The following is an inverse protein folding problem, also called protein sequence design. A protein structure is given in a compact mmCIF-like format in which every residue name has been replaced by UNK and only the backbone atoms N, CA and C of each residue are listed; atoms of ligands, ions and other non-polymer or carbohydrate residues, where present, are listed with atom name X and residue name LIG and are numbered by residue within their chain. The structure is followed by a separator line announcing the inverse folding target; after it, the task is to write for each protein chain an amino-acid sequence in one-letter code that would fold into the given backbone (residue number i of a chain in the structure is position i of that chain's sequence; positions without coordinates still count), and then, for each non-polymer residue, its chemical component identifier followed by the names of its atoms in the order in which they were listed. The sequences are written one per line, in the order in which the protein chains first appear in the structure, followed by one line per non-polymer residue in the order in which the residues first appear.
data_IF_742241500770
#
_entry.id   IF_742241500770
#
_cell.length_a   1.000
_cell.length_b   1.000
_cell.length_c   1.000
_cell.angle_alpha   90.00
_cell.angle_beta   90.00
_cell.angle_gamma   90.00
#
_symmetry.space_group_name_H-M   'P 1'
#
loop_
_entity.id
_entity.type
_entity.pdbx_description
1 polymer ?
#
# COMPACT_ATOMS: atom_id res chain seq x y z
N UNK A 1 -10.90 -34.07 -14.00
CA UNK A 1 -10.26 -33.71 -12.50
C UNK A 1 -9.16 -33.18 -13.11
N UNK A 2 -8.95 -31.81 -12.57
CA UNK A 2 -7.79 -31.34 -12.71
C UNK A 2 -6.74 -31.90 -12.07
N UNK A 3 -5.50 -32.71 -12.54
CA UNK A 3 -4.67 -32.91 -12.28
C UNK A 3 -3.61 -31.94 -11.65
N UNK A 4 -3.81 -31.25 -10.75
CA UNK A 4 -3.36 -30.23 -9.96
C UNK A 4 -1.71 -31.09 -9.19
N UNK A 5 -0.72 -30.59 -9.81
CA UNK A 5 1.20 -31.62 -9.23
C UNK A 5 0.67 -30.81 -8.08
N UNK A 6 0.92 -31.86 -7.11
CA UNK A 6 1.18 -30.86 -5.22
C UNK A 6 2.01 -30.38 -5.45
N UNK A 7 3.16 -29.41 -5.91
CA UNK A 7 4.31 -29.24 -5.47
C UNK A 7 4.02 -27.66 -6.61
N UNK A 8 2.84 -27.50 -7.78
CA UNK A 8 2.93 -26.64 -8.90
C UNK A 8 2.91 -25.24 -7.81
N UNK A 9 2.74 -24.27 -8.22
CA UNK A 9 2.73 -23.10 -7.77
C UNK A 9 0.94 -22.40 -7.90
N UNK A 10 0.35 -22.90 -8.59
CA UNK A 10 -0.96 -22.96 -7.96
C UNK A 10 -1.69 -23.74 -6.95
N UNK A 11 -1.04 -24.86 -7.25
CA UNK A 11 -1.52 -25.88 -5.65
C UNK A 11 -1.15 -25.25 -4.41
N UNK A 12 0.27 -25.04 -4.80
CA UNK A 12 1.04 -24.82 -2.87
C UNK A 12 -0.03 -22.96 -2.90
N UNK A 13 -0.10 -22.59 -3.83
CA UNK A 13 -1.42 -21.19 -3.98
C UNK A 13 -2.56 -21.40 -3.09
N UNK A 14 -3.24 -22.41 -3.82
CA UNK A 14 -4.60 -22.90 -2.75
C UNK A 14 -4.38 -23.52 -1.93
N UNK A 15 -3.36 -24.24 -1.53
CA UNK A 15 -2.95 -24.91 -0.25
C UNK A 15 -2.56 -23.30 0.93
N UNK A 16 -1.68 -22.48 0.34
CA UNK A 16 -1.73 -21.63 1.60
C UNK A 16 -2.64 -20.92 1.63
N UNK A 17 -3.74 -20.82 1.04
CA UNK A 17 -5.03 -19.94 1.23
C UNK A 17 -6.08 -20.60 2.03
N UNK A 18 -6.02 -22.20 1.37
CA UNK A 18 -6.69 -22.77 2.44
C UNK A 18 -6.31 -22.81 4.25
N UNK A 19 -4.76 -22.91 4.30
CA UNK A 19 -4.07 -23.03 5.92
C UNK A 19 -4.49 -21.48 6.23
N UNK A 20 -4.51 -20.14 5.54
CA UNK A 20 -4.97 -18.77 5.68
C UNK A 20 -6.08 -19.16 6.21
N UNK A 21 -7.75 -19.57 6.23
CA UNK A 21 -8.70 -20.04 6.03
C UNK A 21 -8.78 -20.83 7.60
N UNK A 22 -7.38 -22.03 7.58
CA UNK A 22 -7.48 -22.31 9.27
C UNK A 22 -6.87 -22.04 10.32
N UNK A 23 -6.64 -20.46 10.13
CA UNK A 23 -5.50 -19.80 11.28
C UNK A 23 -4.40 -20.37 10.86
N UNK A 24 -3.70 -21.18 10.36
CA UNK A 24 -2.68 -21.65 10.37
C UNK A 24 -1.64 -20.54 9.82
N UNK A 25 -1.45 -19.23 10.06
CA UNK A 25 -0.85 -18.07 9.47
C UNK A 25 0.96 -18.90 8.94
N UNK A 26 0.98 -19.91 9.96
CA UNK A 26 3.49 -20.32 10.54
C UNK A 26 3.06 -21.15 8.91
N UNK A 27 1.76 -21.98 8.18
CA UNK A 27 1.99 -23.28 7.40
C UNK A 27 2.00 -22.19 6.08
N UNK A 28 0.65 -20.78 5.83
CA UNK A 28 0.23 -20.43 4.75
C UNK A 28 1.29 -19.79 4.17
N UNK A 29 2.25 -19.01 5.29
CA UNK A 29 3.13 -18.49 5.25
C UNK A 29 4.43 -19.27 4.07
N UNK A 30 4.71 -20.15 4.52
CA UNK A 30 5.47 -21.36 3.66
C UNK A 30 5.34 -21.86 3.16
N UNK A 31 4.20 -22.16 2.19
CA UNK A 31 3.24 -22.52 1.49
C UNK A 31 3.66 -21.37 0.48
N UNK A 32 3.24 -20.14 0.77
CA UNK A 32 3.43 -19.49 -0.05
C UNK A 32 4.70 -18.50 -0.66
N UNK A 33 5.48 -18.73 0.33
CA UNK A 33 6.82 -18.39 0.13
C UNK A 33 7.54 -19.78 -0.91
N UNK A 34 7.20 -20.59 -1.25
CA UNK A 34 7.39 -22.07 -2.16
C UNK A 34 7.14 -21.82 -2.92
N UNK A 35 5.83 -21.16 -3.29
CA UNK A 35 4.90 -21.00 -4.49
C UNK A 35 6.00 -19.76 -5.22
N UNK A 36 6.48 -18.33 -4.43
CA UNK A 36 6.75 -17.68 -5.11
C UNK A 36 8.34 -18.05 -5.71
N UNK A 37 8.88 -19.06 -4.59
CA UNK A 37 10.40 -19.60 -5.32
C UNK A 37 10.23 -20.14 -6.82
N UNK A 38 8.75 -21.04 -6.84
CA UNK A 38 8.69 -21.33 -7.90
C UNK A 38 8.25 -20.48 -9.44
N UNK A 39 7.42 -19.20 -8.89
CA UNK A 39 7.14 -18.14 -9.74
C UNK A 39 6.94 -16.91 -9.02
N UNK A 40 8.46 -16.33 -8.80
CA UNK A 40 8.23 -14.78 -8.15
C UNK A 40 7.29 -13.73 -8.39
N UNK A 41 6.81 -14.35 -10.43
CA UNK A 41 5.93 -13.05 -10.63
C UNK A 41 4.49 -13.54 -10.36
N UNK A 42 4.11 -14.64 -9.30
CA UNK A 42 2.72 -14.66 -9.30
C UNK A 42 1.96 -13.66 -8.12
N UNK A 43 1.15 -12.70 -8.76
CA UNK A 43 0.59 -12.00 -8.10
C UNK A 43 -0.46 -12.33 -7.06
N UNK A 44 -1.12 -13.56 -6.76
CA UNK A 44 -1.95 -14.26 -5.84
C UNK A 44 -1.46 -14.23 -4.93
N UNK A 45 -0.39 -15.18 -4.98
CA UNK A 45 0.84 -15.86 -3.85
C UNK A 45 1.63 -14.24 -2.98
N UNK A 46 1.96 -13.44 -3.81
CA UNK A 46 2.39 -12.39 -3.62
C UNK A 46 1.22 -11.57 -2.17
N UNK A 47 -0.13 -11.25 -3.18
CA UNK A 47 -0.95 -10.83 -2.28
C UNK A 47 -1.68 -11.59 -1.12
N UNK A 48 -1.41 -12.55 -0.98
CA UNK A 48 -1.93 -13.65 -0.12
C UNK A 48 -0.74 -13.48 1.14
N UNK A 49 0.33 -13.38 0.98
CA UNK A 49 1.38 -12.94 1.42
C UNK A 49 1.52 -11.73 2.05
N UNK A 50 0.68 -10.95 1.51
CA UNK A 50 0.63 -9.58 2.00
C UNK A 50 -0.25 -9.21 3.40
N UNK A 51 -1.04 -9.79 2.85
CA UNK A 51 -2.36 -10.10 3.83
C UNK A 51 -1.97 -10.75 5.12
N UNK A 52 -1.61 -12.07 5.04
CA UNK A 52 -0.78 -12.52 6.24
C UNK A 52 0.16 -11.74 7.00
N UNK A 53 1.36 -10.98 6.47
CA UNK A 53 1.90 -10.25 7.20
C UNK A 53 1.33 -9.11 7.42
N UNK A 54 0.47 -8.17 6.99
CA UNK A 54 -0.42 -7.18 7.57
C UNK A 54 -1.53 -7.97 8.80
N UNK A 55 -2.03 -9.04 8.85
CA UNK A 55 -2.99 -9.82 10.16
C UNK A 55 -1.54 -10.28 11.27
N UNK A 56 -0.46 -10.49 10.88
CA UNK A 56 0.73 -10.27 11.89
C UNK A 56 1.14 -8.92 12.45
N UNK A 57 0.79 -7.73 12.18
CA UNK A 57 0.72 -7.02 12.62
C UNK A 57 2.37 -6.02 11.03
N UNK A 58 2.72 -6.79 10.61
CA UNK A 58 4.01 -6.49 9.90
C UNK A 58 3.64 -5.44 8.57
N UNK A 59 2.37 -4.24 8.63
CA UNK A 59 1.73 -3.54 8.39
C UNK A 59 2.50 -2.86 6.66
N UNK A 60 4.06 -2.82 7.12
CA UNK A 60 4.92 -2.28 6.26
C UNK A 60 5.56 -3.09 5.35
N UNK A 61 5.67 -4.15 5.60
CA UNK A 61 5.82 -5.57 4.93
C UNK A 61 4.84 -5.86 3.56
N UNK A 62 3.73 -5.82 4.70
CA UNK A 62 1.81 -6.23 4.13
C UNK A 62 1.98 -4.76 2.90
N UNK A 63 2.25 -3.94 2.74
CA UNK A 63 1.85 -2.64 1.87
C UNK A 63 3.35 -2.81 0.98
N UNK A 64 4.10 -3.14 0.98
CA UNK A 64 5.09 -3.52 0.16
C UNK A 64 4.62 -5.05 -1.06
N UNK A 65 3.94 -6.00 -0.21
CA UNK A 65 3.96 -6.83 -1.16
C UNK A 65 2.45 -7.17 -1.73
N UNK A 66 1.33 -5.87 -1.04
CA UNK A 66 0.29 -5.65 -1.92
C UNK A 66 0.63 -4.55 -3.26
N UNK A 67 1.40 -3.76 -2.85
CA UNK A 67 2.08 -2.54 -4.13
C UNK A 67 2.33 -3.77 -5.45
N UNK A 68 3.52 -4.70 -5.08
CA UNK A 68 3.89 -5.92 -5.86
C UNK A 68 2.77 -6.59 -6.46
N UNK A 69 1.84 -6.83 -5.61
CA UNK A 69 0.62 -7.31 -6.38
C UNK A 69 0.01 -6.99 -7.27
N UNK A 70 -0.20 -5.47 -7.29
CA UNK A 70 -0.61 -4.28 -7.98
C UNK A 70 0.12 -4.72 -9.35
N UNK A 71 1.77 -4.40 -9.31
CA UNK A 71 2.69 -3.97 -10.31
C UNK A 71 2.36 -5.52 -10.95
N UNK A 72 2.07 -6.90 -10.86
CA UNK A 72 2.26 -7.47 -11.13
C UNK A 72 0.68 -7.86 -11.78
N UNK A 73 0.05 -7.52 -11.37
CA UNK A 73 -1.62 -7.59 -12.48
C UNK A 73 -2.23 -6.43 -11.91
N UNK A 74 -2.28 -5.79 -12.99
CA UNK A 74 -2.63 -4.54 -12.64
C UNK A 74 -4.56 -4.60 -12.66
N UNK A 75 -4.97 -5.30 -13.23
CA UNK A 75 -6.15 -5.75 -12.80
C UNK A 75 -6.87 -6.56 -11.85
N UNK A 76 -6.45 -6.07 -9.99
CA UNK A 76 -6.02 -6.94 -9.31
C UNK A 76 -6.66 -6.07 -8.38
N UNK A 77 -8.18 -6.02 -7.68
CA UNK A 77 -8.67 -4.97 -6.99
C UNK A 77 -8.33 -5.42 -5.69
N UNK A 78 -8.43 -6.85 -5.12
CA UNK A 78 -7.81 -6.97 -4.01
C UNK A 78 -6.97 -6.68 -3.72
N UNK A 79 -5.63 -6.35 -3.42
CA UNK A 79 -4.83 -5.46 -3.43
C UNK A 79 -5.02 -3.76 -2.78
N UNK A 80 -5.78 -3.26 -3.68
CA UNK A 80 -6.20 -2.01 -3.38
C UNK A 80 -7.14 -2.47 -2.27
N UNK A 81 -8.20 -2.95 -2.20
CA UNK A 81 -9.03 -2.91 -1.51
C UNK A 81 -8.05 -3.26 0.53
N UNK A 82 -7.38 -3.77 0.25
CA UNK A 82 -6.49 -4.33 1.41
C UNK A 82 -5.23 -3.46 1.70
N UNK A 83 -4.37 -2.58 0.82
CA UNK A 83 -4.29 -1.08 1.12
C UNK A 83 -5.04 -0.06 1.66
N UNK A 84 -6.28 -0.05 0.84
CA UNK A 84 -7.24 1.03 1.86
C UNK A 84 -7.70 1.08 3.25
N UNK A 85 -7.70 -0.54 3.39
CA UNK A 85 -8.07 -0.95 4.49
C UNK A 85 -6.93 -0.88 5.91
N UNK A 86 -5.98 -0.60 5.57
CA UNK A 86 -4.54 -0.70 6.28
C UNK A 86 -4.55 0.91 6.24
N UNK A 87 -4.70 1.81 5.48
CA UNK A 87 -4.77 3.15 5.41
C UNK A 87 -5.89 4.03 6.81
N UNK A 88 -7.20 3.20 6.54
CA UNK A 88 -8.10 3.43 7.46
C UNK A 88 -7.75 3.00 9.11
N UNK A 89 -6.76 1.84 9.12
CA UNK A 89 -6.53 1.37 10.55
C UNK A 89 -4.97 2.58 11.07
N UNK A 90 -4.34 3.20 9.72
CA UNK A 90 -4.00 4.28 10.33
C UNK A 90 -4.19 5.50 10.05
N UNK A 91 -5.88 5.64 9.92
CA UNK A 91 -6.32 7.04 9.91
C UNK A 91 -5.80 8.07 8.62
N UNK A 92 -5.37 7.27 7.57
CA UNK A 92 -4.83 8.05 6.62
C UNK A 92 -6.23 7.81 5.36
N UNK A 93 -7.09 8.19 5.71
CA UNK A 93 -8.29 8.86 4.93
C UNK A 93 -8.27 9.13 3.97
N UNK A 94 -7.29 9.92 2.83
CA UNK A 94 -6.83 10.37 1.98
C UNK A 94 -6.70 9.41 0.80
N UNK A 95 -5.31 8.45 1.66
CA UNK A 95 -4.82 7.28 1.16
C UNK A 95 -6.32 5.91 0.64
N UNK A 96 -6.73 5.96 1.79
CA UNK A 96 -7.61 5.17 2.03
C UNK A 96 -8.78 5.37 0.88
N UNK A 97 -9.53 6.42 1.03
CA UNK A 97 -10.11 6.95 -0.25
C UNK A 97 -9.87 6.55 -1.64
N UNK A 98 -8.23 6.44 -2.18
CA UNK A 98 -7.56 6.87 -3.01
C UNK A 98 -7.65 5.39 -3.57
N UNK A 99 -7.28 4.53 -2.79
CA UNK A 99 -6.91 3.36 -2.97
C UNK A 99 -8.71 2.11 -3.07
N UNK A 100 -9.28 2.38 -2.52
CA UNK A 100 -10.35 1.99 -2.11
C UNK A 100 -11.53 2.19 -3.71
N UNK A 101 -11.22 3.53 -4.18
CA UNK A 101 -11.54 3.91 -5.17
C UNK A 101 -11.23 3.66 -6.47
N UNK A 102 -10.06 2.81 -6.54
CA UNK A 102 -9.46 2.34 -7.48
C UNK A 102 -9.86 0.73 -7.64
N UNK A 103 -10.20 0.48 -6.52
CA UNK A 103 -10.74 -1.01 -6.07
C UNK A 103 -12.47 -1.24 -6.81
N UNK A 104 -12.85 -0.33 -6.39
CA UNK A 104 -14.66 -0.03 -6.72
C UNK A 104 -14.41 0.18 -8.37
N UNK A 105 -13.24 1.14 -9.06
CA UNK A 105 -13.62 0.72 -10.52
C UNK A 105 -13.24 -0.43 -11.27
N UNK A 106 -12.20 -0.91 -10.53
CA UNK A 106 -11.92 -2.56 -11.00
C UNK A 106 -12.68 -3.60 -10.80
N UNK A 107 -13.75 -3.64 -9.45
CA UNK A 107 -14.47 -4.24 -9.35
C UNK A 107 -16.28 -3.25 -8.76
N UNK A 108 -16.85 -3.41 -9.44
CA UNK A 108 -17.36 -2.00 -8.60
C UNK A 108 -18.93 -2.17 -7.88
N UNK A 109 -18.87 -4.15 -8.01
CA UNK A 109 -20.32 -4.57 -7.33
C UNK A 109 -19.94 -5.27 -6.25
N UNK A 110 -18.70 -4.82 -5.73
CA UNK A 110 -18.42 -5.35 -3.98
C UNK A 110 -19.03 -4.81 -2.84
N UNK A 111 -19.85 -4.62 -2.52
CA UNK A 111 -20.84 -3.88 -1.07
C UNK A 111 -19.74 -4.25 -0.16
N UNK A 112 -18.49 -4.58 0.22
CA UNK A 112 -17.60 -4.18 1.60
C UNK A 112 -16.94 -2.73 0.48
N UNK A 113 -16.29 -2.73 -0.54
CA UNK A 113 -15.84 -1.94 -1.12
C UNK A 113 -16.65 -0.61 -1.52
N UNK A 114 -18.04 -0.63 -1.65
CA UNK A 114 -19.19 0.63 -1.89
C UNK A 114 -19.60 1.13 -0.30
N UNK A 115 -19.21 0.33 0.99
CA UNK A 115 -19.64 0.48 2.17
C UNK A 115 -18.60 1.32 2.40
N UNK A 116 -17.41 1.28 2.69
CA UNK A 116 -16.26 1.55 2.95
C UNK A 116 -16.29 2.77 2.02
N UNK A 117 -16.02 2.95 1.07
CA UNK A 117 -16.37 4.29 0.63
C UNK A 117 -16.96 5.33 0.35
N UNK A 118 -18.40 5.20 0.56
CA UNK A 118 -19.37 5.39 1.40
C UNK A 118 -19.12 5.99 2.67
N UNK A 119 -18.53 5.65 3.68
CA UNK A 119 -18.61 6.07 4.51
C UNK A 119 -17.30 7.15 4.55
N UNK A 120 -16.23 7.83 3.86
CA UNK A 120 -15.63 8.38 3.86
C UNK A 120 -15.64 9.41 2.52
N UNK A 121 -16.92 9.46 2.21
CA UNK A 121 -17.64 10.58 1.17
C UNK A 121 -19.03 10.89 1.43
N UNK A 122 -19.65 10.15 2.69
CA UNK A 122 -20.80 10.90 3.21
C UNK A 122 -20.70 11.96 3.99
N UNK A 123 -21.27 13.03 3.82
CA UNK A 123 -21.20 14.18 4.36
C UNK A 123 -21.97 14.42 5.61
N UNK A 124 -21.23 13.79 6.44
CA UNK A 124 -21.67 13.07 8.15
C UNK A 124 -20.72 13.71 8.60
N UNK A 125 -20.56 14.63 9.19
CA UNK A 125 -19.44 15.70 9.97
C UNK A 125 -18.43 15.68 9.74
N UNK A 126 -17.40 17.35 9.41
CA UNK A 126 -16.02 17.35 9.33
C UNK A 126 -15.17 16.53 9.65
N UNK A 127 -14.55 16.33 8.67
CA UNK A 127 -12.86 15.26 9.24
C UNK A 127 -12.28 15.79 10.41
N UNK A 128 -11.85 15.38 10.93
CA UNK A 128 -11.16 16.22 12.30
C UNK A 128 -9.86 16.89 11.46
N UNK A 129 -9.87 17.64 11.79
CA UNK A 129 -8.51 18.88 11.12
C UNK A 129 -7.53 18.12 11.74
N UNK A 130 -7.22 18.08 10.66
CA UNK A 130 -5.28 17.87 11.12
C UNK A 130 -4.57 18.48 12.10
N UNK A 131 -4.26 17.93 13.33
CA UNK A 131 -3.59 18.68 14.04
C UNK A 131 -2.21 18.92 13.46
N UNK A 132 -1.83 20.71 13.16
CA UNK A 132 -0.96 21.22 12.66
C UNK A 132 -0.02 20.83 13.44
N UNK A 133 0.60 20.05 13.47
CA UNK A 133 2.00 20.14 14.15
C UNK A 133 2.81 21.52 14.45
N UNK A 134 3.20 21.90 14.60
CA UNK A 134 3.79 23.77 14.78
C UNK A 134 4.39 23.22 13.52
N UNK A 135 5.16 23.70 12.11
CA UNK A 135 5.90 23.98 11.46
C UNK A 135 6.13 25.31 12.02
N UNK A 136 6.62 25.46 13.11
CA UNK A 136 7.48 26.84 13.55
C UNK A 136 8.46 27.05 12.08
N UNK A 137 7.96 27.79 10.93
CA UNK A 137 9.10 28.78 10.25
C UNK A 137 10.08 29.36 10.62
N UNK A 138 11.17 29.30 10.97
CA UNK A 138 12.22 30.14 11.14
C UNK A 138 12.71 30.48 10.08
N UNK A 139 11.92 31.48 9.51
CA UNK A 139 12.48 32.58 8.41
C UNK A 139 13.20 33.23 9.12
N UNK A 140 15.14 33.48 8.40
CA UNK A 140 15.94 34.54 9.17
C UNK A 140 17.18 34.59 8.15
N UNK A 141 16.93 34.80 6.42
CA UNK A 141 18.24 35.16 5.94
C UNK A 141 18.11 36.89 6.36
N UNK A 142 18.75 37.76 6.64
CA UNK A 142 19.15 39.28 6.20
C UNK A 142 20.03 39.49 4.92
N UNK A 143 20.02 40.12 4.19
CA UNK A 143 21.20 40.67 3.07
C UNK A 143 22.03 40.94 3.02
N UNK A 144 22.87 40.57 1.54
CA UNK A 144 23.90 41.36 0.73
C UNK A 144 25.01 41.81 1.70
N UNK A 145 26.11 41.47 0.90
CA UNK A 145 26.37 41.88 -1.04
C UNK A 145 27.87 41.19 -0.89
N UNK A 146 27.81 40.48 -2.05
CA UNK A 146 29.60 40.23 -2.12
C UNK A 146 28.92 40.26 -4.12
N UNK A 147 29.50 41.80 -4.66
CA UNK A 147 29.95 41.86 -6.15
C UNK A 147 30.83 42.73 -6.27
N UNK A 148 32.00 42.05 -7.10
CA UNK A 148 32.86 41.93 -7.86
C UNK A 148 33.00 43.19 -9.11
N UNK A 149 34.16 43.86 -8.83
CA UNK A 149 34.76 44.66 -10.02
C UNK A 149 34.95 46.03 -9.91
N UNK A 150 36.16 46.71 -9.42
CA UNK A 150 37.35 47.12 -10.65
C UNK A 150 37.00 48.49 -11.14
N UNK A 151 37.50 49.51 -10.86
CA UNK A 151 38.05 50.56 -12.43
C UNK A 151 39.09 51.55 -11.24
N UNK A 152 40.06 51.57 -11.64
CA UNK A 152 41.23 53.12 -11.73
C UNK A 152 42.00 53.00 -10.59
N UNK A 153 42.82 53.59 -11.01
CA UNK A 153 43.97 54.66 -10.57
C UNK A 153 43.37 55.79 -10.82
N UNK A 154 43.81 57.12 -10.58
CA UNK A 154 45.74 56.93 -10.23
C UNK A 154 45.85 58.09 -9.09
N UNK A 155 47.36 58.25 -8.91
CA UNK A 155 48.00 59.37 -8.60
C UNK A 155 47.77 60.41 -7.80
N UNK A 156 49.03 60.85 -6.33
CA UNK A 156 49.73 61.66 -6.14
C UNK A 156 50.37 61.11 -5.31
#
# INVERSE_FOLDING_TARGET
MLSLQPDSVPALTALGRLQLLDHNDAEAIRLLERALRGNPSDAESTYQLGVLYDRNGRSEEAIKLLRRAITLRANYPDPHYHLGRIALEHKDYRAALAELELARKLLPDQEAIRMRSAALTRPSAAPPKPKRSSMKSAASRPPSSNATASVSNPMR
#
